data_IF_345431673069
#
_entry.id   IF_345431673069
#
_cell.length_a   1.000
_cell.length_b   1.000
_cell.length_c   1.000
_cell.angle_alpha   90.00
_cell.angle_beta   90.00
_cell.angle_gamma   90.00
#
_symmetry.space_group_name_H-M   'P 1'
#
loop_
_entity.id
_entity.type
_entity.pdbx_description
1 polymer ?
#
# COMPACT_ATOMS: atom_id res chain seq x y z
N UNK A 1 3.33 8.20 -6.99
CA UNK A 1 3.45 8.22 -8.40
C UNK A 1 2.92 6.97 -8.88
N UNK A 2 1.61 6.87 -9.42
CA UNK A 2 1.19 5.05 -10.47
C UNK A 2 0.91 5.52 -11.68
N UNK A 3 1.86 4.53 -12.37
CA UNK A 3 1.71 4.49 -13.85
C UNK A 3 0.41 3.74 -14.56
N UNK A 4 -0.52 4.32 -15.32
CA UNK A 4 -1.45 3.44 -16.14
C UNK A 4 -1.07 2.44 -16.80
N UNK A 5 -1.56 1.37 -16.47
CA UNK A 5 -1.30 -0.22 -17.37
C UNK A 5 -2.21 -0.26 -18.84
N UNK A 6 -3.46 -0.14 -18.20
CA UNK A 6 -4.64 -0.20 -19.05
C UNK A 6 -5.44 0.94 -19.01
N UNK A 7 -6.05 0.98 -20.11
CA UNK A 7 -7.24 2.07 -20.11
C UNK A 7 -8.32 1.10 -20.59
N UNK A 8 -9.32 0.83 -20.24
CA UNK A 8 -10.78 0.05 -20.63
C UNK A 8 -10.93 0.87 -21.39
N UNK A 9 -11.59 0.74 -22.31
CA UNK A 9 -12.19 1.06 -24.30
C UNK A 9 -13.88 0.74 -23.56
N UNK A 10 -14.21 2.77 -24.06
CA UNK A 10 -16.02 3.21 -23.43
C UNK A 10 -16.12 3.67 -22.04
N UNK A 11 -14.89 3.03 -21.36
CA UNK A 11 -15.02 3.78 -20.03
C UNK A 11 -14.84 5.29 -19.55
N UNK A 12 -15.22 5.45 -18.54
CA UNK A 12 -14.70 6.53 -18.03
C UNK A 12 -13.24 7.53 -18.41
N UNK A 13 -12.08 6.72 -17.91
CA UNK A 13 -10.76 7.00 -18.60
C UNK A 13 -10.92 7.07 -19.65
N UNK A 14 -11.22 6.26 -21.02
CA UNK A 14 -10.99 6.35 -22.31
C UNK A 14 -11.86 7.68 -22.50
N UNK A 15 -13.35 8.20 -22.31
CA UNK A 15 -13.73 9.39 -22.76
C UNK A 15 -13.34 10.59 -22.20
N UNK A 16 -12.12 10.37 -20.80
CA UNK A 16 -11.60 11.61 -20.38
C UNK A 16 -10.28 11.88 -20.97
N UNK A 17 -9.64 10.84 -21.67
CA UNK A 17 -8.49 11.01 -22.51
C UNK A 17 -7.71 10.95 -21.76
N UNK A 18 -7.44 9.95 -20.85
CA UNK A 18 -6.20 9.18 -20.18
C UNK A 18 -5.93 8.40 -21.29
N UNK A 19 -4.39 7.77 -21.01
CA UNK A 19 -3.58 6.76 -22.00
C UNK A 19 -2.83 6.09 -20.91
N UNK A 20 -2.61 5.20 -21.89
CA UNK A 20 -1.53 3.93 -21.24
C UNK A 20 -0.16 4.53 -21.00
N UNK A 21 0.60 4.63 -19.93
CA UNK A 21 2.05 5.25 -19.19
C UNK A 21 1.25 6.61 -18.87
N UNK A 22 0.48 7.46 -19.33
CA UNK A 22 0.05 8.28 -17.59
C UNK A 22 0.51 7.70 -16.40
N UNK A 23 1.08 8.92 -15.84
CA UNK A 23 1.86 9.11 -14.50
C UNK A 23 0.68 10.14 -13.72
N UNK A 24 -0.15 9.33 -12.59
CA UNK A 24 -1.15 9.97 -11.75
C UNK A 24 -0.34 10.53 -10.60
N UNK A 25 -0.32 11.82 -10.62
CA UNK A 25 0.36 12.77 -9.88
C UNK A 25 0.08 13.36 -8.35
N UNK A 26 -1.70 13.81 -8.74
CA UNK A 26 -2.09 14.28 -8.07
C UNK A 26 -3.68 13.77 -8.19
N UNK A 27 -4.94 14.29 -7.29
CA UNK A 27 -6.24 14.07 -7.43
C UNK A 27 -7.05 15.08 -6.23
N UNK A 28 -7.65 15.96 -6.61
CA UNK A 28 -8.24 17.21 -6.45
C UNK A 28 -7.13 17.90 -5.25
N UNK A 29 -5.49 18.10 -5.92
CA UNK A 29 -4.91 18.80 -4.99
C UNK A 29 -3.68 17.56 -4.08
N UNK A 30 -4.56 16.46 -4.04
CA UNK A 30 -3.91 15.24 -2.55
C UNK A 30 -2.91 14.75 -4.10
N UNK A 31 -1.91 14.50 -3.16
CA UNK A 31 -0.59 13.70 -4.17
C UNK A 31 -0.97 11.73 -3.80
N UNK A 32 -0.66 11.72 -5.11
CA UNK A 32 -1.27 9.97 -4.88
C UNK A 32 0.07 9.05 -5.28
N UNK A 33 0.20 8.51 -4.08
CA UNK A 33 1.77 7.81 -3.78
C UNK A 33 1.64 5.99 -4.29
N UNK A 34 0.33 5.82 -3.93
CA UNK A 34 0.30 4.52 -4.29
C UNK A 34 -1.13 3.93 -4.65
N UNK A 35 -1.53 2.98 -4.96
CA UNK A 35 -3.10 2.56 -5.28
C UNK A 35 -4.02 2.92 -4.25
N UNK A 36 -3.98 3.33 -2.90
CA UNK A 36 -4.55 3.28 -2.09
C UNK A 36 -4.55 4.87 -2.17
N UNK A 37 -3.74 5.74 -2.03
CA UNK A 37 -4.11 7.10 -2.20
C UNK A 37 -5.06 7.45 -3.97
N UNK A 38 -4.92 6.55 -4.62
CA UNK A 38 -5.82 6.82 -5.18
C UNK A 38 -7.59 6.43 -5.20
N UNK A 39 -7.46 5.74 -4.80
CA UNK A 39 -8.25 5.03 -4.69
C UNK A 39 -9.73 5.66 -3.19
N UNK A 40 -8.54 6.35 -2.26
CA UNK A 40 -9.09 7.47 -1.31
C UNK A 40 -9.63 8.66 -2.00
N UNK A 41 -8.49 9.41 -3.09
CA UNK A 41 -8.97 10.75 -3.18
C UNK A 41 -9.72 10.78 -4.71
N UNK A 42 -10.02 9.23 -5.33
CA UNK A 42 -11.09 9.47 -6.31
C UNK A 42 -12.20 9.17 -5.76
N UNK A 43 -12.47 8.36 -4.57
CA UNK A 43 -14.14 8.65 -4.05
C UNK A 43 -15.13 9.43 -4.90
N UNK A 44 -14.68 10.86 -4.83
CA UNK A 44 -15.92 12.15 -5.23
C UNK A 44 -16.24 11.91 -6.48
N UNK A 45 -17.13 12.46 -6.73
CA UNK A 45 -17.72 12.50 -7.83
C UNK A 45 -17.22 13.30 -9.11
N UNK A 46 -16.53 14.67 -8.83
CA UNK A 46 -16.03 15.68 -9.16
C UNK A 46 -14.14 15.21 -9.09
N UNK A 47 -13.47 15.45 -9.80
CA UNK A 47 -12.39 14.54 -9.89
C UNK A 47 -11.14 15.86 -10.95
N UNK A 48 -10.26 16.84 -10.28
CA UNK A 48 -9.19 17.37 -10.94
C UNK A 48 -8.05 16.60 -11.12
N UNK A 49 -7.23 15.43 -12.13
CA UNK A 49 -6.51 14.86 -12.26
C UNK A 49 -5.62 15.21 -12.38
N UNK A 50 -4.32 15.27 -12.22
CA UNK A 50 -2.94 16.11 -12.20
C UNK A 50 -2.23 14.74 -12.66
N UNK A 51 -1.73 14.45 -14.34
CA UNK A 51 -1.03 13.07 -15.16
C UNK A 51 -0.22 14.10 -15.48
N UNK A 52 1.31 13.22 -15.72
CA UNK A 52 2.46 13.12 -16.50
C UNK A 52 2.46 12.46 -17.66
N UNK A 53 2.70 12.90 -18.49
CA UNK A 53 2.34 12.49 -19.96
C UNK A 53 3.41 12.89 -20.71
N UNK A 54 5.06 12.16 -21.13
CA UNK A 54 5.76 12.57 -21.62
C UNK A 54 6.55 13.99 -21.00
N UNK A 55 6.72 13.88 -19.88
CA UNK A 55 7.46 14.80 -18.98
C UNK A 55 6.74 16.21 -18.74
N UNK A 56 5.28 16.43 -19.76
CA UNK A 56 4.54 17.52 -19.47
C UNK A 56 3.33 17.15 -18.65
N UNK A 57 2.83 17.57 -17.32
CA UNK A 57 1.52 17.76 -16.59
C UNK A 57 0.10 18.33 -17.53
N UNK A 58 -0.21 17.73 -17.18
CA UNK A 58 -1.91 17.79 -17.91
C UNK A 58 -2.81 17.88 -16.70
N UNK A 59 -3.96 18.47 -16.92
CA UNK A 59 -5.37 18.33 -16.05
C UNK A 59 -6.34 17.21 -16.54
N UNK A 60 -6.82 16.44 -16.29
CA UNK A 60 -7.83 16.10 -16.68
C UNK A 60 -9.02 16.13 -15.87
N UNK A 61 -9.98 16.90 -16.06
CA UNK A 61 -11.32 16.70 -15.30
C UNK A 61 -12.22 15.68 -15.63
N UNK A 62 -12.60 15.36 -14.58
CA UNK A 62 -13.32 13.97 -14.37
C UNK A 62 -14.97 13.67 -13.99
N UNK A 63 -16.13 13.81 -14.41
CA UNK A 63 -17.26 13.74 -13.46
C UNK A 63 -17.43 12.00 -13.39
N UNK A 64 -17.56 11.68 -12.42
CA UNK A 64 -18.35 10.58 -12.03
C UNK A 64 -19.47 10.20 -11.16
N UNK A 65 -20.08 9.23 -12.49
CA UNK A 65 -21.88 9.26 -11.99
C UNK A 65 -21.15 8.29 -10.79
N UNK A 66 -22.26 7.85 -9.69
CA UNK A 66 -22.72 6.96 -9.16
C UNK A 66 -22.62 5.29 -9.13
N UNK A 67 -21.69 4.56 -8.73
CA UNK A 67 -21.57 3.20 -9.59
C UNK A 67 -21.05 3.12 -10.85
N UNK A 68 -20.59 4.05 -11.39
CA UNK A 68 -19.26 3.94 -12.54
C UNK A 68 -17.77 3.87 -12.36
N UNK A 69 -17.61 2.92 -13.29
CA UNK A 69 -15.99 2.60 -12.94
C UNK A 69 -14.98 3.64 -13.49
N UNK A 70 -13.89 3.79 -12.97
CA UNK A 70 -12.81 4.65 -13.66
C UNK A 70 -12.62 4.00 -14.68
N UNK A 71 -12.19 2.72 -14.57
CA UNK A 71 -11.81 1.98 -15.87
C UNK A 71 -9.92 2.06 -16.30
N UNK A 72 -9.48 2.79 -15.10
CA UNK A 72 -8.09 2.17 -15.53
C UNK A 72 -7.59 1.04 -14.52
N UNK A 73 -6.42 0.42 -15.02
CA UNK A 73 -5.54 -0.63 -14.20
C UNK A 73 -4.34 0.26 -14.22
N UNK A 74 -3.46 -0.16 -13.11
CA UNK A 74 -2.15 0.17 -12.94
C UNK A 74 -1.10 -0.77 -12.95
N UNK A 75 0.14 -0.14 -12.77
CA UNK A 75 1.69 -0.99 -12.47
C UNK A 75 1.74 -1.59 -11.06
N UNK A 76 2.24 -2.71 -11.07
CA UNK A 76 2.36 -2.92 -9.58
C UNK A 76 2.94 -2.05 -8.98
N UNK A 77 2.29 -1.98 -7.99
CA UNK A 77 2.91 -1.73 -6.38
C UNK A 77 4.16 -2.37 -6.27
N UNK A 78 5.25 -1.37 -5.92
CA UNK A 78 6.28 -1.66 -5.76
C UNK A 78 5.68 -1.47 -3.63
N UNK A 79 6.43 -3.58 -3.37
CA UNK A 79 6.05 -3.68 -2.51
C UNK A 79 7.04 -3.55 -1.27
N UNK A 80 7.22 -2.99 0.29
CA UNK A 80 8.42 -3.14 1.00
C UNK A 80 8.69 -4.49 1.28
N UNK A 81 10.18 -4.85 1.03
CA UNK A 81 10.51 -6.46 1.07
C UNK A 81 10.60 -6.60 3.10
N UNK A 82 10.10 -7.24 3.51
CA UNK A 82 10.34 -7.47 4.88
C UNK A 82 11.70 -7.48 5.52
N UNK A 83 12.18 -6.95 6.70
CA UNK A 83 13.51 -6.88 6.92
C UNK A 83 13.70 -7.58 8.16
N UNK A 84 13.31 -8.76 8.68
CA UNK A 84 13.23 -9.38 9.57
C UNK A 84 13.77 -11.08 9.30
N UNK A 85 14.96 -11.06 10.37
CA UNK A 85 15.38 -12.82 9.84
C UNK A 85 14.83 -13.39 11.07
N UNK A 86 13.39 -13.68 10.91
CA UNK A 86 13.02 -14.32 11.85
C UNK A 86 13.48 -16.05 12.25
N UNK A 87 13.65 -16.38 13.44
CA UNK A 87 14.33 -17.81 13.23
C UNK A 87 13.11 -18.85 13.02
N UNK A 88 11.81 -18.86 12.80
CA UNK A 88 10.84 -19.75 12.72
C UNK A 88 10.39 -19.14 10.88
N UNK A 89 11.03 -18.10 9.92
CA UNK A 89 10.94 -17.65 8.56
C UNK A 89 10.66 -18.99 8.21
N UNK A 90 9.41 -19.53 7.01
CA UNK A 90 9.28 -20.31 6.49
C UNK A 90 10.19 -20.11 4.99
N UNK A 91 10.35 -18.58 4.59
CA UNK A 91 11.00 -18.71 3.34
C UNK A 91 12.41 -18.51 3.18
N UNK A 92 12.98 -18.57 4.38
CA UNK A 92 14.42 -18.78 4.40
C UNK A 92 14.51 -20.00 4.90
N UNK A 93 13.63 -21.28 5.11
CA UNK A 93 13.91 -22.59 5.01
C UNK A 93 13.71 -23.34 3.80
N UNK A 94 13.07 -22.44 2.37
CA UNK A 94 12.73 -22.89 1.32
C UNK A 94 13.82 -23.44 0.65
N UNK A 95 14.05 -24.67 -0.50
CA UNK A 95 14.92 -25.17 -0.94
C UNK A 95 15.42 -24.52 -2.14
N UNK A 96 16.75 -24.31 -2.43
CA UNK A 96 16.72 -23.53 -3.67
C UNK A 96 16.38 -23.71 -5.48
N UNK A 97 16.81 -22.72 -6.37
CA UNK A 97 15.82 -23.35 -7.55
C UNK A 97 14.40 -22.97 -8.01
N UNK A 98 14.07 -22.22 -7.14
CA UNK A 98 12.71 -22.35 -7.16
C UNK A 98 12.43 -21.21 -8.46
N UNK A 99 10.97 -20.41 -8.52
CA UNK A 99 10.62 -19.11 -9.20
C UNK A 99 10.81 -17.84 -7.58
N UNK A 100 11.70 -16.86 -8.12
CA UNK A 100 12.15 -15.99 -7.63
C UNK A 100 11.37 -15.60 -6.82
N UNK A 101 9.79 -15.31 -7.49
CA UNK A 101 8.61 -14.41 -6.43
C UNK A 101 8.35 -14.96 -5.60
N UNK A 102 8.74 -16.46 -5.42
CA UNK A 102 8.52 -17.60 -4.16
C UNK A 102 9.23 -16.86 -2.83
N UNK A 103 10.57 -16.30 -3.26
CA UNK A 103 11.57 -15.69 -2.39
C UNK A 103 11.13 -14.37 -1.72
N UNK A 104 10.09 -13.74 -2.16
CA UNK A 104 9.74 -12.42 -1.98
C UNK A 104 9.53 -12.48 -0.33
N UNK A 105 9.90 -11.40 0.50
CA UNK A 105 9.69 -11.82 1.92
C UNK A 105 8.88 -10.58 2.33
N UNK A 106 7.26 -10.88 2.42
CA UNK A 106 6.71 -9.38 2.97
C UNK A 106 6.58 -8.91 3.94
N UNK A 107 6.31 -7.73 4.31
CA UNK A 107 5.80 -7.35 5.80
C UNK A 107 5.69 -5.86 5.49
N UNK A 108 4.47 -5.75 4.32
CA UNK A 108 4.15 -4.30 3.56
C UNK A 108 2.59 -4.08 4.66
N UNK A 109 2.21 -2.91 5.33
CA UNK A 109 0.99 -3.05 5.76
C UNK A 109 -0.20 -2.44 4.75
N UNK A 110 0.20 -2.23 3.64
CA UNK A 110 -0.84 -2.11 2.25
C UNK A 110 -1.41 -3.30 1.74
N UNK A 111 -0.61 -4.54 1.87
CA UNK A 111 -1.04 -5.73 1.36
C UNK A 111 -2.17 -6.14 2.46
N UNK A 112 -1.27 -5.89 4.29
CA UNK A 112 -2.39 -6.21 5.09
C UNK A 112 -4.12 -6.27 4.84
N UNK A 113 -4.56 -4.31 4.78
CA UNK A 113 -5.25 -3.94 4.33
C UNK A 113 -6.09 -4.62 2.59
N UNK A 114 -4.86 -4.75 2.01
CA UNK A 114 -5.67 -4.76 0.57
C UNK A 114 -5.62 -6.57 0.60
N UNK A 115 -5.15 -7.18 1.00
CA UNK A 115 -5.52 -9.14 0.66
C UNK A 115 -4.83 -9.88 1.97
N UNK A 116 -5.49 -9.29 3.01
CA UNK A 116 -5.45 -9.90 4.38
C UNK A 116 -4.23 -10.65 4.92
N UNK A 117 -2.77 -10.08 4.26
CA UNK A 117 -1.68 -10.78 4.67
C UNK A 117 -1.17 -10.01 6.05
N UNK A 118 -0.62 -11.12 6.69
CA UNK A 118 -0.03 -10.60 8.80
C UNK A 118 0.85 -10.09 8.71
N UNK A 119 1.07 -8.72 9.15
CA UNK A 119 2.14 -8.04 9.15
C UNK A 119 2.61 -7.71 10.77
N UNK A 120 3.91 -7.71 10.80
CA UNK A 120 4.96 -7.47 12.49
C UNK A 120 5.00 -6.29 12.79
N UNK A 121 4.42 -5.55 11.89
CA UNK A 121 4.79 -3.79 12.07
C UNK A 121 6.29 -3.53 12.69
N UNK A 122 7.04 -4.44 12.38
CA UNK A 122 8.56 -4.02 12.54
C UNK A 122 9.11 -2.87 11.14
N UNK A 123 8.01 -2.90 10.03
CA UNK A 123 8.44 -2.86 9.12
C UNK A 123 7.23 -1.12 9.02
N UNK A 124 6.35 -0.90 10.04
CA UNK A 124 6.04 0.23 9.87
C UNK A 124 6.83 1.25 10.45
N UNK A 125 7.17 2.93 9.93
CA UNK A 125 7.17 3.57 10.21
C UNK A 125 5.86 4.50 11.20
N UNK A 126 6.36 5.68 12.40
CA UNK A 126 5.03 6.46 12.90
C UNK A 126 4.35 6.77 11.84
N UNK A 127 5.01 7.62 10.46
CA UNK A 127 4.04 8.01 9.74
C UNK A 127 3.36 7.37 9.02
N UNK A 128 3.71 6.23 9.05
CA UNK A 128 2.62 4.85 8.18
C UNK A 128 1.67 4.84 9.30
N UNK A 129 1.92 4.41 10.58
CA UNK A 129 0.39 4.49 11.63
C UNK A 129 -0.46 5.69 11.61
N UNK A 130 0.13 6.71 11.42
CA UNK A 130 -0.38 7.71 10.85
C UNK A 130 -1.34 7.73 9.99
N UNK A 131 -0.77 7.19 9.27
CA UNK A 131 -1.76 7.02 7.57
C UNK A 131 -2.23 5.99 7.76
N UNK A 132 -2.46 4.94 8.34
CA UNK A 132 -3.30 3.75 8.59
C UNK A 132 -4.24 4.57 8.87
N UNK A 133 -4.25 5.44 10.31
CA UNK A 133 -5.31 6.05 11.17
C UNK A 133 -6.07 6.80 10.12
N UNK A 134 -5.34 7.17 9.69
CA UNK A 134 -5.93 8.94 9.08
C UNK A 134 -7.17 8.39 7.75
N UNK A 135 -5.95 7.27 6.95
CA UNK A 135 -6.71 7.02 5.53
C UNK A 135 -7.60 5.69 6.35
N UNK A 136 -8.19 5.46 7.73
CA UNK A 136 -8.70 4.31 7.77
C UNK A 136 -8.61 2.56 7.50
N UNK A 137 -7.47 2.25 7.53
CA UNK A 137 -6.80 1.53 6.82
C UNK A 137 -7.27 0.18 7.30
N UNK A 138 -8.63 -0.42 7.47
CA UNK A 138 -9.36 -1.31 8.36
C UNK A 138 -9.25 -2.42 7.48
N UNK A 139 -9.30 -3.58 7.52
CA UNK A 139 -8.99 -4.90 8.75
C UNK A 139 -6.97 -4.42 9.05
N UNK A 140 -6.45 -4.42 9.78
CA UNK A 140 -4.77 -5.08 9.78
C UNK A 140 -4.90 -6.27 10.68
N UNK A 141 -4.43 -6.99 10.14
CA UNK A 141 -4.18 -7.80 10.93
C UNK A 141 -2.76 -8.32 11.36
N UNK A 142 -2.24 -8.45 12.69
CA UNK A 142 -1.01 -7.91 13.43
C UNK A 142 -0.68 -9.45 13.89
N UNK A 143 0.62 -10.14 13.19
CA UNK A 143 1.28 -10.57 13.67
C UNK A 143 2.15 -11.02 14.88
N UNK A 144 1.57 -11.20 16.35
CA UNK A 144 2.63 -10.96 17.83
C UNK A 144 2.88 -12.66 18.34
N UNK A 145 4.47 -12.69 17.80
CA UNK A 145 5.15 -14.24 18.43
C UNK A 145 5.24 -13.80 19.67
N UNK A 146 5.80 -12.93 20.32
CA UNK A 146 5.67 -12.33 21.87
C UNK A 146 5.49 -10.73 21.97
N UNK A 147 5.71 -10.43 23.52
CA UNK A 147 5.17 -8.83 23.71
C UNK A 147 6.21 -8.51 24.95
N UNK A 148 7.11 -9.50 25.47
CA UNK A 148 8.33 -9.35 25.98
C UNK A 148 9.16 -8.15 24.96
N UNK A 149 9.55 -7.07 24.82
CA UNK A 149 10.63 -6.11 23.75
C UNK A 149 11.65 -7.24 23.13
N UNK A 150 12.56 -7.57 24.45
CA UNK A 150 13.85 -8.62 24.23
C UNK A 150 13.43 -9.70 23.16
N UNK A 151 12.67 -10.56 24.28
CA UNK A 151 11.94 -11.72 23.22
C UNK A 151 11.58 -11.73 22.29
N UNK A 152 10.75 -10.58 21.88
CA UNK A 152 10.55 -10.18 20.48
C UNK A 152 11.31 -10.12 19.31
N UNK A 153 12.29 -9.11 20.05
CA UNK A 153 13.40 -8.56 19.05
C UNK A 153 14.55 -10.23 18.70
N UNK A 154 14.81 -10.99 19.81
CA UNK A 154 15.34 -11.84 19.61
C UNK A 154 14.75 -13.14 18.32
N UNK A 155 13.16 -13.12 18.02
CA UNK A 155 12.12 -14.27 17.79
C UNK A 155 12.21 -13.44 16.12
N UNK A 156 12.34 -12.24 16.15
CA UNK A 156 12.12 -11.61 14.74
C UNK A 156 13.79 -11.26 14.09
N UNK A 157 14.88 -11.55 14.99
CA UNK A 157 16.22 -11.80 14.35
C UNK A 157 16.43 -10.25 14.17
N UNK A 158 16.10 -9.13 15.07
CA UNK A 158 16.65 -7.70 14.98
C UNK A 158 17.36 -7.26 15.67
N UNK A 159 17.99 -6.72 15.13
CA UNK A 159 19.32 -6.19 15.81
C UNK A 159 19.32 -4.67 16.08
N UNK A 160 18.52 -3.69 15.55
CA UNK A 160 17.85 -2.90 16.26
C UNK A 160 16.67 -2.58 16.90
N UNK A 161 16.22 -2.38 18.36
CA UNK A 161 15.53 -2.28 18.79
C UNK A 161 14.14 -1.66 18.21
N UNK A 162 13.06 -2.28 18.34
CA UNK A 162 12.02 -1.67 17.55
C UNK A 162 11.08 -1.30 18.67
N UNK A 163 10.44 -0.56 18.59
CA UNK A 163 9.22 0.29 19.43
C UNK A 163 8.21 -0.69 20.08
N UNK A 164 8.06 -1.11 20.99
CA UNK A 164 7.15 -2.07 21.37
C UNK A 164 5.66 -2.37 21.15
N UNK A 165 4.98 -3.41 20.37
CA UNK A 165 4.28 -3.73 19.53
C UNK A 165 2.88 -3.63 20.29
N UNK A 166 2.29 -3.64 21.90
CA UNK A 166 1.46 -3.58 22.58
C UNK A 166 1.07 -1.71 21.96
N UNK A 167 2.07 -0.72 22.10
CA UNK A 167 2.07 0.10 21.95
C UNK A 167 1.42 0.85 20.86
N UNK A 168 2.70 0.27 19.70
CA UNK A 168 1.78 0.19 18.22
C UNK A 168 0.48 0.06 18.02
N UNK A 169 -0.39 -1.01 18.83
CA UNK A 169 -1.50 -2.07 18.72
C UNK A 169 -2.47 -0.86 19.29
N UNK A 170 -1.96 -0.29 20.49
CA UNK A 170 -2.86 0.40 21.29
C UNK A 170 -3.05 1.70 20.50
N UNK A 171 -2.00 2.23 20.13
CA UNK A 171 -2.69 3.66 18.77
C UNK A 171 -3.45 3.23 17.92
N UNK A 172 -3.03 2.49 17.03
CA UNK A 172 -3.93 1.64 16.18
C UNK A 172 -5.42 1.52 16.79
N UNK A 173 -6.03 0.93 17.84
CA UNK A 173 -6.52 0.44 18.13
C UNK A 173 -7.77 1.94 19.01
N UNK A 174 -6.72 3.24 19.82
CA UNK A 174 -7.61 4.17 19.55
C UNK A 174 -8.12 5.22 18.45
N UNK A 175 -7.14 4.76 17.56
CA UNK A 175 -7.73 5.53 16.21
C UNK A 175 -8.46 4.98 15.44
N UNK A 176 -8.75 3.46 15.99
CA UNK A 176 -10.31 3.09 15.28
C UNK A 176 -9.86 1.60 13.98
N UNK A 177 -8.90 1.43 14.46
CA UNK A 177 -8.04 0.50 13.40
C UNK A 177 -8.52 -0.64 13.79
#
# INVERSE_FOLDING_TARGET
>A
VIAVREVEQGTLADRSGFRVGDHILAINGEQISDLIDFQVASSEAHLLVEVERQDRIYEVEVERRSGEAMGLDFEEMHLRRCNNKCVFCFLHQMPGGLRRSLYFEDDDYRLSFLHGSYVTLTNVRDSDLQRIIEQGLTPQYISVHATDPELRQQLLGRTKPTMPILERIQLLADGGI
#
